data_IF_632411813366
#
_entry.id   IF_632411813366
#
_cell.length_a   1.000
_cell.length_b   1.000
_cell.length_c   1.000
_cell.angle_alpha   90.00
_cell.angle_beta   90.00
_cell.angle_gamma   90.00
#
_symmetry.space_group_name_H-M   'P 1'
#
loop_
_entity.id
_entity.type
_entity.pdbx_description
1 polymer ?
#
# COMPACT_ATOMS: atom_id res chain seq x y z
N UNK A 1 -0.59 -20.89 -11.83
CA UNK A 1 0.67 -21.31 -11.34
C UNK A 1 1.95 -20.85 -11.81
N UNK A 2 2.34 -19.12 -11.58
CA UNK A 2 3.08 -18.68 -12.07
C UNK A 2 4.00 -17.23 -11.58
N UNK A 3 3.70 -17.21 -9.92
CA UNK A 3 3.99 -15.79 -9.50
C UNK A 3 5.18 -15.97 -8.38
N UNK A 4 5.40 -17.09 -8.05
CA UNK A 4 6.36 -17.32 -7.29
C UNK A 4 7.73 -17.64 -7.28
N UNK A 5 8.53 -17.52 -8.57
CA UNK A 5 9.70 -17.17 -8.67
C UNK A 5 10.40 -16.25 -8.57
N UNK A 6 9.64 -15.12 -9.28
CA UNK A 6 10.72 -13.93 -9.44
C UNK A 6 10.38 -13.56 -7.19
N UNK A 7 9.43 -13.86 -7.20
CA UNK A 7 9.28 -12.82 -5.52
C UNK A 7 10.97 -13.05 -4.54
N UNK A 8 11.11 -14.11 -5.18
CA UNK A 8 12.49 -14.53 -3.99
C UNK A 8 13.71 -13.90 -4.23
N UNK A 9 13.82 -13.61 -5.78
CA UNK A 9 14.58 -13.02 -6.53
C UNK A 9 14.82 -11.67 -6.03
N UNK A 10 13.50 -10.82 -6.46
CA UNK A 10 13.26 -9.75 -6.01
C UNK A 10 13.86 -8.98 -4.72
N UNK A 11 12.92 -9.97 -3.88
CA UNK A 11 13.47 -9.69 -2.02
C UNK A 11 15.13 -10.00 -1.95
N UNK A 12 15.37 -11.00 -2.43
CA UNK A 12 16.91 -11.38 -2.40
C UNK A 12 17.78 -9.16 -2.50
N UNK A 13 17.47 -9.05 -3.81
CA UNK A 13 17.97 -8.04 -4.31
C UNK A 13 17.75 -6.48 -3.69
N UNK A 14 16.29 -6.46 -3.18
CA UNK A 14 15.37 -5.46 -2.52
C UNK A 14 14.53 -6.04 -1.46
N UNK A 15 14.97 -6.25 -0.13
CA UNK A 15 14.23 -6.73 1.03
C UNK A 15 13.46 -6.17 1.71
N UNK A 16 13.15 -4.95 1.31
CA UNK A 16 11.88 -4.03 1.50
C UNK A 16 10.97 -4.14 -0.08
N UNK A 17 10.99 -4.73 -0.45
CA UNK A 17 9.89 -4.69 -1.25
C UNK A 17 8.98 -5.83 -1.55
N UNK A 18 7.66 -5.74 -0.95
CA UNK A 18 6.52 -6.72 -1.14
C UNK A 18 6.35 -7.17 -2.68
N UNK A 19 6.16 -8.18 -2.77
CA UNK A 19 5.48 -8.92 -3.95
C UNK A 19 4.19 -9.21 -3.69
N UNK A 20 3.28 -9.60 -4.71
CA UNK A 20 1.83 -10.47 -4.36
C UNK A 20 2.40 -11.98 -4.22
N UNK A 21 1.93 -12.69 -3.26
CA UNK A 21 0.54 -12.09 -2.33
C UNK A 21 1.48 -11.33 -1.34
N UNK A 22 2.27 -11.05 -0.88
CA UNK A 22 2.83 -10.69 0.73
C UNK A 22 1.88 -8.92 0.87
N UNK A 23 2.22 -8.38 -0.07
CA UNK A 23 0.87 -7.54 -0.59
C UNK A 23 -0.31 -7.85 -0.81
N UNK A 24 -1.12 -7.56 0.08
CA UNK A 24 -2.58 -8.22 -0.33
C UNK A 24 -3.90 -6.86 -1.02
N UNK A 25 -3.67 -6.88 -2.14
CA UNK A 25 -4.69 -5.78 -2.27
C UNK A 25 -5.75 -6.43 -3.36
N UNK A 26 -6.92 -7.39 -2.88
CA UNK A 26 -8.34 -7.73 -3.94
C UNK A 26 -8.85 -6.81 -4.38
N UNK A 27 -8.05 -6.21 -5.54
CA UNK A 27 -9.13 -5.01 -5.67
C UNK A 27 -9.98 -5.25 -6.51
N UNK A 28 -10.31 -6.46 -7.47
CA UNK A 28 -11.59 -7.34 -7.76
C UNK A 28 -12.54 -7.46 -6.48
N UNK A 29 -12.53 -7.78 -5.60
CA UNK A 29 -13.35 -8.38 -4.25
C UNK A 29 -13.96 -6.86 -3.87
N UNK A 30 -12.72 -6.18 -3.21
CA UNK A 30 -12.85 -4.43 -3.13
C UNK A 30 -13.83 -4.02 -3.86
N UNK A 31 -13.69 -3.78 -5.49
CA UNK A 31 -14.42 -2.77 -6.03
C UNK A 31 -16.03 -3.41 -5.96
N UNK A 32 -15.80 -4.52 -6.07
CA UNK A 32 -17.23 -5.72 -6.06
C UNK A 32 -17.89 -5.50 -4.72
N UNK A 33 -17.50 -4.71 -3.87
CA UNK A 33 -18.08 -5.13 -2.21
C UNK A 33 -17.99 -6.69 -1.56
N UNK A 34 -17.67 -7.48 -2.58
CA UNK A 34 -17.30 -9.04 -2.07
C UNK A 34 -16.20 -9.40 -0.88
N UNK A 35 -17.02 -8.70 0.34
CA UNK A 35 -15.95 -8.79 1.39
C UNK A 35 -16.16 -10.12 2.20
N UNK A 36 -17.31 -10.80 1.98
CA UNK A 36 -16.77 -12.50 2.02
C UNK A 36 -15.56 -13.36 1.87
N UNK A 37 -15.44 -12.55 0.24
CA UNK A 37 -14.36 -13.87 -0.80
C UNK A 37 -13.09 -13.09 -0.37
N UNK A 38 -13.18 -11.63 -0.12
CA UNK A 38 -11.80 -10.86 0.66
C UNK A 38 -11.68 -11.88 1.69
N UNK A 39 -12.52 -11.57 2.62
CA UNK A 39 -11.76 -12.07 4.18
C UNK A 39 -11.44 -14.06 4.00
N UNK A 40 -12.12 -14.70 3.01
CA UNK A 40 -11.60 -16.19 3.15
C UNK A 40 -10.26 -16.09 2.29
N UNK A 41 -10.56 -15.25 1.43
CA UNK A 41 -8.85 -15.25 0.41
C UNK A 41 -7.94 -14.56 1.58
N UNK A 42 -8.06 -13.70 2.59
CA UNK A 42 -7.18 -12.65 3.23
C UNK A 42 -6.62 -14.00 4.42
N UNK A 43 -7.60 -15.28 4.87
CA UNK A 43 -7.33 -15.99 6.10
C UNK A 43 -6.74 -17.76 5.43
N UNK A 44 -7.17 -17.42 4.20
CA UNK A 44 -6.58 -19.07 3.28
C UNK A 44 -4.89 -18.15 3.39
N UNK A 45 -4.61 -17.30 2.86
CA UNK A 45 -3.57 -17.03 2.48
C UNK A 45 -2.66 -15.88 3.70
N UNK A 46 -3.15 -15.83 5.22
CA UNK A 46 -2.90 -15.22 6.32
C UNK A 46 -1.20 -15.69 6.25
N UNK A 47 -0.56 -16.82 6.52
CA UNK A 47 0.99 -17.35 6.61
C UNK A 47 1.93 -16.92 5.86
N UNK A 48 1.26 -16.27 4.68
CA UNK A 48 2.39 -15.25 3.24
C UNK A 48 2.13 -13.77 3.51
N UNK A 49 0.79 -13.46 3.56
CA UNK A 49 0.45 -12.40 3.45
C UNK A 49 1.42 -10.99 4.46
N UNK A 50 2.01 -10.09 4.70
CA UNK A 50 2.71 -9.28 5.32
C UNK A 50 1.49 -8.01 5.48
N UNK A 51 1.11 -7.65 4.53
CA UNK A 51 0.41 -6.12 4.60
C UNK A 51 -0.87 -6.31 3.73
N UNK A 52 -2.16 -5.65 3.81
CA UNK A 52 -3.16 -6.17 3.16
C UNK A 52 -4.03 -4.77 3.28
N UNK A 53 -4.39 -3.88 2.08
CA UNK A 53 -5.64 -3.37 2.33
C UNK A 53 -6.89 -3.58 3.19
N UNK A 54 -6.91 -2.69 4.19
CA UNK A 54 -8.89 -2.78 4.56
C UNK A 54 -9.50 -2.81 3.45
N UNK A 55 -10.47 -3.26 3.87
CA UNK A 55 -12.06 -2.29 2.90
C UNK A 55 -12.40 -1.63 2.76
N UNK A 56 -12.64 -0.69 1.82
CA UNK A 56 -12.86 0.51 1.51
C UNK A 56 -14.16 0.94 2.39
N UNK A 57 -14.65 1.98 3.01
CA UNK A 57 -15.65 2.46 3.47
C UNK A 57 -16.32 1.42 5.08
N UNK A 58 -15.81 0.52 5.54
CA UNK A 58 -15.85 -0.15 6.30
C UNK A 58 -15.02 0.07 7.52
N UNK A 59 -15.84 0.95 8.86
CA UNK A 59 -15.88 1.39 9.82
C UNK A 59 -15.84 0.77 10.92
N UNK A 60 -15.59 -0.60 10.64
CA UNK A 60 -15.99 -1.34 12.14
C UNK A 60 -14.83 -2.37 12.34
N UNK A 61 -14.57 -2.83 13.24
CA UNK A 61 -13.93 -3.89 13.10
C UNK A 61 -14.14 -5.43 11.97
N UNK A 62 -13.49 -5.98 11.01
CA UNK A 62 -13.56 -7.11 10.83
C UNK A 62 -12.93 -8.38 11.56
N UNK A 63 -13.40 -9.52 11.71
CA UNK A 63 -12.44 -10.34 12.14
C UNK A 63 -11.73 -11.15 10.46
N UNK A 64 -10.66 -9.88 11.43
CA UNK A 64 -9.04 -10.41 9.89
C UNK A 64 -7.90 -10.42 11.10
N UNK A 65 -6.77 -11.56 10.35
CA UNK A 65 -5.39 -12.25 11.28
C UNK A 65 -4.68 -11.11 11.62
N UNK A 66 -4.54 -11.34 13.26
CA UNK A 66 -3.73 -10.58 13.53
C UNK A 66 -2.47 -10.70 13.18
N UNK A 67 -1.42 -11.50 12.50
CA UNK A 67 -0.34 -11.37 12.28
C UNK A 67 -0.23 -10.34 10.43
N UNK A 68 -1.04 -10.12 9.91
CA UNK A 68 -1.53 -9.08 8.70
C UNK A 68 -1.37 -7.81 9.50
N UNK A 69 -0.50 -6.74 8.79
CA UNK A 69 -0.80 -5.40 8.90
C UNK A 69 -1.42 -5.31 8.26
N UNK A 70 -2.18 -3.97 8.29
CA UNK A 70 -3.60 -3.54 7.85
C UNK A 70 -3.00 -1.92 7.15
N UNK A 71 -3.49 -1.52 5.83
CA UNK A 71 -3.61 0.03 5.47
C UNK A 71 -4.88 0.24 5.44
N UNK A 72 -5.37 0.95 5.84
CA UNK A 72 -7.05 1.71 5.95
C UNK A 72 -7.31 3.07 5.14
N UNK A 73 -7.66 2.22 3.98
CA UNK A 73 -7.73 4.16 2.50
C UNK A 73 -8.53 4.56 3.19
N UNK A 74 -7.77 6.07 3.37
CA UNK A 74 -8.41 7.07 3.61
C UNK A 74 -9.43 8.14 2.75
N UNK A 75 -10.85 8.37 2.66
CA UNK A 75 -11.27 8.19 1.76
C UNK A 75 -11.61 10.16 2.37
N UNK A 76 -11.87 10.44 3.97
CA UNK A 76 -12.02 11.67 4.42
C UNK A 76 -11.50 11.33 5.80
N UNK A 77 -11.29 12.44 6.33
CA UNK A 77 -10.18 13.09 7.74
C UNK A 77 -11.18 12.65 8.69
N UNK A 78 -12.05 11.97 8.72
CA UNK A 78 -13.85 11.64 9.44
C UNK A 78 -13.06 11.28 11.23
N UNK A 79 -13.96 10.61 12.28
CA UNK A 79 -13.93 10.22 13.15
C UNK A 79 -14.38 8.99 13.42
N UNK A 80 -14.81 8.33 11.90
CA UNK A 80 -14.77 7.02 11.82
C UNK A 80 -13.75 6.61 11.46
N UNK A 81 -12.97 6.87 10.65
CA UNK A 81 -11.40 6.61 10.48
C UNK A 81 -10.41 6.25 11.94
N UNK A 82 -10.56 7.21 12.60
CA UNK A 82 -10.07 7.69 13.81
C UNK A 82 -10.19 6.17 14.55
N UNK A 83 -11.58 6.02 14.56
CA UNK A 83 -12.00 4.72 15.21
C UNK A 83 -11.61 3.59 14.91
N UNK A 84 -11.82 3.30 13.88
CA UNK A 84 -11.48 1.99 13.11
C UNK A 84 -9.58 1.71 13.66
N UNK A 85 -9.01 3.51 12.98
CA UNK A 85 -7.67 2.93 13.44
C UNK A 85 -7.29 2.63 14.76
N UNK A 86 -7.84 2.81 16.02
CA UNK A 86 -7.35 2.44 17.19
C UNK A 86 -8.12 1.19 17.39
N UNK A 87 -8.94 1.16 16.83
CA UNK A 87 -9.88 -0.34 17.19
C UNK A 87 -8.48 -1.55 16.41
N UNK A 88 -7.99 -1.53 15.16
CA UNK A 88 -7.18 -2.66 15.15
C UNK A 88 -6.02 -2.47 15.02
N UNK A 89 -5.29 -1.07 15.82
CA UNK A 89 -4.31 -1.16 16.38
C UNK A 89 -3.60 -1.24 17.83
N UNK A 90 -5.28 -1.99 18.57
CA UNK A 90 -5.38 -2.69 20.00
C UNK A 90 -4.90 -4.03 19.40
N UNK A 91 -4.41 -4.78 18.39
CA UNK A 91 -3.56 -6.44 18.20
C UNK A 91 -3.21 -6.86 16.60
N UNK A 92 -2.88 -5.03 15.74
CA UNK A 92 -2.27 -5.44 14.66
C UNK A 92 -1.68 -3.98 14.35
N UNK A 93 -0.77 -4.08 13.55
CA UNK A 93 0.03 -2.51 13.18
C UNK A 93 -0.66 -2.07 11.85
N UNK A 94 -1.18 -0.64 11.56
CA UNK A 94 -1.85 -0.19 11.46
C UNK A 94 -1.28 0.76 10.55
N UNK A 95 -1.73 1.38 9.59
CA UNK A 95 -1.09 2.46 8.05
C UNK A 95 -2.21 3.28 7.69
N UNK A 96 -2.18 4.51 7.87
CA UNK A 96 -3.01 5.21 6.72
C UNK A 96 -2.71 5.62 5.34
N UNK A 97 -3.72 4.92 4.64
CA UNK A 97 -3.77 4.68 3.11
C UNK A 97 -4.06 6.56 2.81
N UNK A 98 -3.54 7.50 2.25
CA UNK A 98 -3.26 8.22 1.44
C UNK A 98 -3.53 7.88 -0.72
N UNK A 99 -4.91 8.39 -0.56
CA UNK A 99 -5.30 7.62 -2.13
C UNK A 99 -4.42 8.59 -3.30
N UNK A 100 -3.34 8.44 -3.66
CA UNK A 100 -2.84 9.23 -5.15
C UNK A 100 -3.64 10.15 -5.75
N UNK A 101 -4.80 9.49 -6.29
CA UNK A 101 -6.13 10.18 -7.33
C UNK A 101 -6.70 11.13 -6.38
N UNK A 102 -6.81 12.22 -6.37
CA UNK A 102 -7.99 13.10 -5.52
C UNK A 102 -9.30 12.94 -5.78
N UNK A 103 -9.78 12.38 -6.92
CA UNK A 103 -11.03 11.85 -6.55
C UNK A 103 -11.65 11.10 -5.55
N UNK A 104 -10.75 10.27 -4.86
CA UNK A 104 -11.11 9.30 -4.12
C UNK A 104 -10.82 10.25 -2.29
N UNK A 105 -10.01 11.62 -2.11
CA UNK A 105 -10.45 11.97 -1.52
C UNK A 105 -10.92 13.57 -1.10
N UNK A 106 -11.27 13.70 -0.13
CA UNK A 106 -11.80 15.31 0.18
C UNK A 106 -10.99 15.83 1.29
N UNK A 107 -9.92 15.40 1.37
CA UNK A 107 -8.63 16.48 1.92
C UNK A 107 -7.65 16.87 1.27
N UNK A 108 -6.67 17.70 1.06
CA UNK A 108 -5.21 17.51 0.89
C UNK A 108 -4.09 16.73 1.61
N UNK A 109 -3.30 16.28 0.60
CA UNK A 109 -1.76 15.91 1.22
C UNK A 109 -1.62 16.62 2.68
N UNK A 110 -1.20 17.90 2.89
CA UNK A 110 -0.61 18.27 3.89
C UNK A 110 -1.44 18.39 5.42
N UNK A 111 -3.05 18.21 5.07
CA UNK A 111 -4.20 17.74 5.99
C UNK A 111 -3.93 16.48 6.33
N UNK A 112 -3.88 15.30 5.09
CA UNK A 112 -3.31 13.90 5.63
C UNK A 112 -2.75 13.60 6.67
N UNK A 113 -1.06 14.21 6.17
CA UNK A 113 -0.01 13.86 6.98
C UNK A 113 0.18 14.80 8.47
N UNK A 114 -0.83 16.21 8.64
CA UNK A 114 -1.19 16.35 9.92
C UNK A 114 -1.90 15.59 10.54
N UNK A 115 -2.90 15.12 10.20
CA UNK A 115 -4.09 14.37 10.46
C UNK A 115 -3.29 12.81 10.88
N UNK A 116 -2.54 12.09 10.44
CA UNK A 116 -1.62 10.73 10.41
C UNK A 116 -0.97 11.30 11.92
N UNK A 117 -0.14 12.01 11.47
CA UNK A 117 0.89 12.92 13.02
C UNK A 117 0.14 13.00 14.37
N UNK A 118 -0.86 13.61 14.55
CA UNK A 118 -2.24 13.27 15.50
C UNK A 118 -2.69 12.30 16.11
N UNK A 119 -2.24 11.50 14.79
CA UNK A 119 -2.95 10.09 15.51
C UNK A 119 -1.16 9.27 15.80
N UNK A 120 0.23 9.53 15.62
CA UNK A 120 1.32 9.21 15.36
C UNK A 120 1.11 8.15 14.98
N UNK A 121 0.21 7.48 13.76
CA UNK A 121 -0.12 6.97 12.67
C UNK A 121 0.98 6.66 11.52
N UNK A 122 1.35 5.82 11.19
CA UNK A 122 1.96 5.22 10.04
C UNK A 122 1.50 5.31 8.59
N UNK A 123 2.34 6.08 7.32
CA UNK A 123 1.66 6.79 6.40
C UNK A 123 1.80 5.81 5.25
N UNK A 124 0.93 5.50 4.33
CA UNK A 124 0.87 4.71 2.99
C UNK A 124 0.66 5.51 1.93
N UNK A 125 1.16 5.80 0.95
CA UNK A 125 0.80 6.07 -0.32
C UNK A 125 0.71 5.36 -1.53
N UNK A 126 -1.04 5.40 -1.64
CA UNK A 126 -1.48 3.88 -2.09
C UNK A 126 -1.64 4.41 -3.82
N UNK A 127 -1.52 3.59 -4.90
CA UNK A 127 -1.49 3.34 -6.19
C UNK A 127 -0.45 4.77 -7.00
N UNK A 128 0.65 5.02 -6.60
CA UNK A 128 1.55 5.35 -7.30
C UNK A 128 1.52 4.80 -9.06
N UNK A 129 1.62 5.87 -9.82
CA UNK A 129 1.28 5.77 -11.08
C UNK A 129 2.41 6.55 -12.29
N UNK A 130 2.57 7.29 -11.38
CA UNK A 130 3.48 8.74 -12.51
C UNK A 130 4.74 9.07 -11.12
N UNK A 131 5.86 9.35 -12.12
CA UNK A 131 7.12 9.93 -11.19
C UNK A 131 6.49 10.95 -10.52
N UNK A 132 5.70 12.02 -10.86
CA UNK A 132 5.23 12.63 -10.18
C UNK A 132 4.47 12.63 -8.72
N UNK A 133 4.03 12.01 -8.55
CA UNK A 133 3.12 10.87 -7.01
C UNK A 133 4.51 10.18 -6.64
N UNK A 134 5.54 9.72 -7.08
CA UNK A 134 6.56 9.50 -6.11
C UNK A 134 7.54 10.18 -6.11
N UNK A 135 7.24 11.44 -6.67
CA UNK A 135 8.67 12.75 -5.77
C UNK A 135 7.26 13.03 -4.75
N UNK A 136 6.16 13.34 -4.94
CA UNK A 136 5.31 13.79 -3.61
C UNK A 136 5.35 12.88 -2.80
N UNK A 137 5.09 11.40 -2.76
CA UNK A 137 5.09 10.65 -1.14
C UNK A 137 6.64 10.63 -0.88
N UNK A 138 7.67 10.82 -1.50
CA UNK A 138 9.36 11.15 -0.84
C UNK A 138 9.61 12.38 -0.50
N UNK A 139 8.90 13.69 -0.92
CA UNK A 139 8.57 15.12 -0.44
C UNK A 139 8.25 14.86 1.30
N UNK A 140 7.14 13.94 1.39
CA UNK A 140 6.04 14.08 2.28
C UNK A 140 6.37 12.56 3.26
N UNK A 141 7.99 12.33 2.58
CA UNK A 141 8.06 11.17 3.86
C UNK A 141 7.03 9.88 4.21
N UNK A 142 6.08 9.79 2.83
CA UNK A 142 5.43 8.27 3.22
C UNK A 142 6.62 7.36 3.47
N UNK A 143 5.99 6.41 5.17
CA UNK A 143 6.71 4.83 5.21
C UNK A 143 6.35 3.85 4.25
N UNK A 144 5.36 4.22 3.79
CA UNK A 144 5.18 2.55 2.82
C UNK A 144 4.42 3.42 1.23
N UNK A 145 4.58 2.66 0.03
CA UNK A 145 4.09 3.19 -0.76
C UNK A 145 3.94 1.73 -1.60
N UNK A 146 3.10 2.04 -2.78
CA UNK A 146 2.78 0.64 -3.83
C UNK A 146 2.79 1.51 -5.12
N UNK A 147 3.26 0.66 -6.25
CA UNK A 147 3.42 1.05 -7.49
C UNK A 147 2.43 0.07 -8.06
N UNK A 148 2.10 1.08 -9.15
CA UNK A 148 1.15 0.40 -9.97
C UNK A 148 1.77 -0.28 -11.14
N UNK A 149 1.14 -0.61 -11.92
CA UNK A 149 2.11 -1.36 -13.08
C UNK A 149 2.53 0.10 -14.36
N UNK A 150 1.72 0.95 -14.21
CA UNK A 150 2.03 1.95 -14.86
C UNK A 150 2.92 2.74 -14.82
N UNK A 151 3.45 2.49 -13.76
CA UNK A 151 5.08 3.01 -13.68
C UNK A 151 5.88 1.79 -13.75
N UNK A 152 5.99 0.93 -13.61
CA UNK A 152 6.46 -0.53 -13.35
C UNK A 152 6.78 -0.79 -14.81
N UNK A 153 5.86 -0.87 -15.66
CA UNK A 153 5.76 -1.15 -17.41
C UNK A 153 4.62 -2.13 -17.73
N UNK A 154 4.50 -2.52 -19.20
CA UNK A 154 3.56 -3.07 -19.79
C UNK A 154 3.43 -4.52 -18.87
N UNK A 155 2.42 -5.32 -18.83
CA UNK A 155 2.28 -6.95 -18.50
C UNK A 155 3.46 -7.97 -18.92
N UNK A 156 3.65 -7.35 -20.49
CA UNK A 156 4.69 -8.25 -21.02
C UNK A 156 6.09 -8.13 -20.46
N UNK A 157 6.20 -6.54 -19.70
CA UNK A 157 7.59 -6.49 -19.52
C UNK A 157 7.80 -7.06 -18.28
N UNK A 158 6.93 -6.84 -17.54
CA UNK A 158 6.56 -6.99 -15.54
C UNK A 158 6.93 -8.69 -15.96
N UNK A 159 7.06 -9.39 -16.56
CA UNK A 159 7.59 -10.87 -16.93
C UNK A 159 9.01 -11.12 -16.77
N UNK A 160 9.81 -10.14 -17.20
CA UNK A 160 11.06 -10.25 -17.29
C UNK A 160 11.87 -9.70 -16.12
N UNK A 161 12.24 -10.31 -15.27
CA UNK A 161 13.43 -10.02 -14.07
C UNK A 161 14.17 -9.31 -14.26
N UNK A 162 14.73 -9.02 -15.78
CA UNK A 162 15.97 -7.74 -15.78
C UNK A 162 15.48 -6.68 -16.08
N UNK A 163 14.15 -6.25 -16.50
CA UNK A 163 13.43 -5.31 -16.63
C UNK A 163 13.08 -4.79 -15.41
N UNK A 164 12.14 -5.69 -14.57
CA UNK A 164 11.69 -5.11 -13.26
C UNK A 164 12.86 -5.03 -12.13
N UNK A 165 13.70 -5.07 -12.28
CA UNK A 165 15.36 -5.23 -11.50
C UNK A 165 15.60 -3.52 -11.84
N UNK A 166 16.16 -3.87 -12.27
CA UNK A 166 16.31 -1.89 -13.72
C UNK A 166 15.68 -0.97 -13.19
N UNK A 167 14.51 -1.22 -13.83
CA UNK A 167 12.84 -0.65 -13.12
C UNK A 167 12.76 0.02 -11.87
N UNK A 168 13.08 -1.10 -10.90
CA UNK A 168 13.22 -0.67 -9.70
C UNK A 168 14.19 0.10 -8.74
N UNK A 169 15.72 -0.30 -9.50
CA UNK A 169 16.75 0.24 -9.39
C UNK A 169 16.79 1.91 -9.67
N UNK A 170 15.93 2.10 -11.33
CA UNK A 170 15.61 3.54 -11.64
C UNK A 170 14.62 4.77 -10.46
N UNK A 171 13.78 4.00 -10.07
CA UNK A 171 12.90 4.64 -9.56
C UNK A 171 13.21 4.99 -7.77
N UNK A 172 14.05 3.68 -7.31
CA UNK A 172 14.70 4.05 -5.74
C UNK A 172 16.09 5.14 -6.03
N UNK A 173 16.72 5.32 -7.58
CA UNK A 173 17.49 6.37 -7.30
C UNK A 173 16.83 7.83 -7.45
N UNK A 174 15.77 7.90 -8.18
CA UNK A 174 14.77 8.79 -7.83
C UNK A 174 14.80 9.04 -6.68
N UNK A 175 13.72 8.77 -5.89
CA UNK A 175 14.30 9.14 -4.32
C UNK A 175 15.46 9.19 -3.85
N UNK A 176 16.26 8.63 -3.65
CA UNK A 176 18.11 9.25 -3.32
C UNK A 176 17.83 10.43 -3.91
N UNK A 177 17.61 11.05 -5.45
CA UNK A 177 18.06 11.86 -5.72
C UNK A 177 17.38 13.35 -5.22
N UNK A 178 16.16 12.98 -5.10
CA UNK A 178 15.25 13.99 -3.84
C UNK A 178 15.76 14.63 -2.34
N UNK A 179 16.25 13.41 -1.96
CA UNK A 179 16.42 13.73 -0.59
C UNK A 179 17.81 14.81 -0.87
N UNK A 180 18.69 14.53 -1.78
CA UNK A 180 20.28 15.53 -1.72
C UNK A 180 19.80 16.79 -2.57
N UNK A 181 18.31 17.43 -2.64
CA UNK A 181 18.06 18.78 -3.61
C UNK A 181 17.50 20.02 -2.59
N UNK A 182 17.99 19.38 -0.87
CA UNK A 182 17.14 20.33 0.18
C UNK A 182 18.59 20.13 1.17
#
# INVERSE_FOLDING_TARGET
>A
MGHTVYGERIRKDFPNILVYPEFFDSKKDLLRRNYTNYLRKLWSLRSTIKIAIYPDYIYYKLQVPDKVEYIIPVHSLSKDVIKIYKELSSFTKVWLGFASNEKYRDYEIADFVEFAKRLNAKTWYLGISTKRELREAVKWNFEGIDITTMLLGEFEQIGDYNYVRRKITELLGHTKAVDNSF
#
